data_IF_957128904221
#
_entry.id   IF_957128904221
#
_cell.length_a   1.000
_cell.length_b   1.000
_cell.length_c   1.000
_cell.angle_alpha   90.00
_cell.angle_beta   90.00
_cell.angle_gamma   90.00
#
_symmetry.space_group_name_H-M   'P 1'
#
loop_
_entity.id
_entity.type
_entity.pdbx_description
1 polymer ?
#
# COMPACT_ATOMS: atom_id res chain seq x y z
N UNK A 1 -25.21 -2.98 5.05
CA UNK A 1 -24.60 -3.39 6.20
C UNK A 1 -22.92 -3.04 5.31
N UNK A 2 -22.43 -2.76 4.76
CA UNK A 2 -20.87 -2.83 3.90
C UNK A 2 -21.08 -1.02 4.58
N UNK A 3 -21.87 -0.24 4.15
CA UNK A 3 -21.36 1.04 4.73
C UNK A 3 -21.61 1.19 6.39
N UNK A 4 -21.99 0.29 7.33
CA UNK A 4 -21.85 0.87 8.50
C UNK A 4 -20.20 -0.09 9.15
N UNK A 5 -19.85 -0.95 8.51
CA UNK A 5 -18.63 -1.38 8.40
C UNK A 5 -17.13 -0.36 8.05
N UNK A 6 -18.03 0.40 6.89
CA UNK A 6 -16.86 1.50 6.38
C UNK A 6 -16.60 2.72 7.34
N UNK A 7 -17.54 2.77 7.73
CA UNK A 7 -17.76 4.39 8.89
C UNK A 7 -16.79 3.86 10.20
N UNK A 8 -17.20 2.38 10.98
CA UNK A 8 -16.38 1.63 11.60
C UNK A 8 -15.07 2.05 11.61
N UNK A 9 -14.31 1.17 10.29
CA UNK A 9 -12.77 1.31 10.11
C UNK A 9 -12.07 2.53 9.94
N UNK A 10 -13.11 3.75 9.45
CA UNK A 10 -12.56 4.90 9.32
C UNK A 10 -12.32 5.40 10.94
N UNK A 11 -13.18 4.96 11.49
CA UNK A 11 -13.42 5.61 13.25
C UNK A 11 -12.17 5.00 13.71
N UNK A 12 -11.77 3.59 13.58
CA UNK A 12 -10.75 3.12 13.79
C UNK A 12 -9.15 3.27 13.68
N UNK A 13 -9.29 3.38 12.26
CA UNK A 13 -8.27 4.31 11.86
C UNK A 13 -7.65 5.63 12.06
N UNK A 14 -8.92 6.42 12.29
CA UNK A 14 -8.45 7.53 12.86
C UNK A 14 -8.41 7.72 14.52
N UNK A 15 -9.34 7.31 15.00
CA UNK A 15 -8.69 7.48 16.45
C UNK A 15 -7.44 7.00 16.75
N UNK A 16 -6.91 5.95 16.51
CA UNK A 16 -5.64 5.29 17.02
C UNK A 16 -4.23 6.14 17.03
N UNK A 17 -4.07 6.48 16.19
CA UNK A 17 -2.63 7.29 16.10
C UNK A 17 -2.61 8.91 15.89
N UNK A 18 -3.01 9.76 16.18
CA UNK A 18 -2.97 11.23 15.80
C UNK A 18 -2.46 11.79 17.38
N UNK A 19 -1.21 11.57 17.61
CA UNK A 19 -0.27 12.41 18.66
C UNK A 19 0.65 13.47 17.95
N UNK A 20 0.15 13.65 17.12
CA UNK A 20 1.15 13.96 15.58
C UNK A 20 0.35 15.71 15.82
N UNK A 21 1.46 16.74 16.37
CA UNK A 21 1.43 17.92 16.27
C UNK A 21 2.05 18.43 14.72
N UNK A 22 1.64 20.07 14.24
CA UNK A 22 2.21 20.27 13.67
C UNK A 22 3.87 20.90 13.77
N UNK A 23 4.76 20.61 12.93
CA UNK A 23 5.95 21.24 13.13
C UNK A 23 6.12 22.91 13.12
N UNK A 24 7.45 23.75 12.94
CA UNK A 24 7.17 24.96 13.10
C UNK A 24 7.14 25.17 11.04
N UNK A 25 7.76 24.32 10.65
CA UNK A 25 7.52 24.67 9.03
C UNK A 25 5.80 24.40 8.55
N UNK A 26 5.37 23.32 9.21
CA UNK A 26 3.82 23.24 8.69
C UNK A 26 3.11 24.37 9.30
N UNK A 27 3.41 25.07 10.07
CA UNK A 27 2.66 26.20 10.89
C UNK A 27 3.30 27.40 9.79
N UNK A 28 4.36 27.37 9.39
CA UNK A 28 4.75 28.30 8.36
C UNK A 28 3.91 28.19 6.86
N UNK A 29 3.72 26.76 6.38
CA UNK A 29 3.26 26.54 5.10
C UNK A 29 1.97 26.27 5.27
N UNK A 30 1.08 26.39 6.27
CA UNK A 30 -0.51 26.63 6.57
C UNK A 30 -1.07 27.98 6.03
N UNK A 31 -0.15 29.00 6.65
CA UNK A 31 -0.41 30.67 6.67
C UNK A 31 0.04 31.06 5.03
N UNK A 32 0.65 30.17 4.05
CA UNK A 32 1.09 30.38 2.51
C UNK A 32 0.24 29.98 1.93
N UNK A 33 -0.47 30.83 0.50
CA UNK A 33 -1.47 30.53 0.19
C UNK A 33 -1.43 30.11 -1.60
N UNK A 34 -0.06 29.72 -1.57
CA UNK A 34 0.54 29.41 -2.96
C UNK A 34 0.81 27.56 -3.08
N UNK A 35 0.98 27.28 -4.33
CA UNK A 35 0.43 26.06 -4.48
C UNK A 35 1.73 24.89 -3.99
N UNK A 36 2.86 25.44 -3.79
CA UNK A 36 4.09 24.88 -3.27
C UNK A 36 3.73 24.54 -1.96
N UNK A 37 3.78 25.60 -1.11
CA UNK A 37 3.18 25.39 -0.08
C UNK A 37 2.13 24.35 0.69
N UNK A 38 0.99 24.51 -0.35
CA UNK A 38 -0.13 23.54 0.27
C UNK A 38 0.61 22.24 -0.23
N UNK A 39 1.33 21.82 -1.63
CA UNK A 39 1.89 20.67 -1.64
C UNK A 39 2.70 19.84 -0.99
N UNK A 40 3.14 21.01 -0.17
CA UNK A 40 4.49 20.55 0.88
C UNK A 40 3.73 20.22 1.83
N UNK A 41 2.47 20.99 2.48
CA UNK A 41 2.09 20.38 3.94
C UNK A 41 0.94 19.42 3.52
N UNK A 42 0.97 18.94 2.57
CA UNK A 42 0.12 18.18 2.26
C UNK A 42 1.20 16.57 2.11
N UNK A 43 2.35 16.97 1.88
CA UNK A 43 3.36 15.65 1.70
C UNK A 43 4.08 15.66 3.54
N UNK A 44 3.77 16.71 4.23
CA UNK A 44 4.67 16.75 5.37
C UNK A 44 3.10 16.20 6.21
N UNK A 45 2.02 15.94 6.38
CA UNK A 45 0.93 15.47 6.95
C UNK A 45 0.40 13.94 6.41
N UNK A 46 0.86 13.84 5.28
CA UNK A 46 1.13 12.21 4.70
C UNK A 46 1.86 11.67 5.55
N UNK A 47 3.01 12.20 5.70
CA UNK A 47 4.20 11.66 6.50
C UNK A 47 3.88 11.46 8.15
N UNK A 48 3.31 12.16 8.88
CA UNK A 48 2.57 12.19 10.18
C UNK A 48 0.93 11.24 9.74
N UNK A 49 0.48 10.56 8.91
CA UNK A 49 -0.33 9.67 9.02
C UNK A 49 -1.80 10.78 8.99
N UNK A 50 -1.64 11.66 8.82
CA UNK A 50 -2.94 12.63 8.77
C UNK A 50 -3.16 12.95 7.26
N UNK A 51 -3.78 11.93 6.88
CA UNK A 51 -4.25 11.78 5.45
C UNK A 51 -5.48 12.49 5.30
N UNK A 52 -6.64 12.78 6.67
CA UNK A 52 -7.90 13.98 6.32
C UNK A 52 -7.03 14.99 5.66
N UNK A 53 -6.28 16.01 6.83
CA UNK A 53 -5.87 16.97 6.51
C UNK A 53 -4.63 17.24 5.03
N UNK A 54 -4.36 16.10 4.80
CA UNK A 54 -3.46 15.82 3.59
C UNK A 54 -4.11 16.17 2.41
N UNK A 55 -5.31 15.43 2.45
CA UNK A 55 -6.34 15.14 1.53
C UNK A 55 -6.24 16.82 1.41
N UNK A 56 -7.32 17.60 2.05
CA UNK A 56 -7.44 19.30 2.04
C UNK A 56 -6.66 19.76 1.34
N UNK A 57 -5.11 19.73 2.25
CA UNK A 57 -3.72 20.70 2.00
C UNK A 57 -4.06 20.08 -0.06
N UNK A 58 -3.79 19.34 -0.55
CA UNK A 58 -3.92 18.71 -2.13
C UNK A 58 -4.90 19.04 -2.45
N UNK A 59 -6.06 19.34 -2.48
CA UNK A 59 -7.07 19.91 -2.35
C UNK A 59 -7.49 21.29 -2.94
N UNK A 60 -6.86 22.02 -1.77
CA UNK A 60 -6.34 23.51 -1.75
C UNK A 60 -5.20 23.79 -2.79
N UNK A 61 -3.98 22.85 -2.86
CA UNK A 61 -3.35 22.95 -3.84
C UNK A 61 -4.15 22.70 -5.76
N UNK A 62 -4.91 21.95 -6.04
CA UNK A 62 -5.40 21.75 -7.10
C UNK A 62 -6.73 22.62 -7.41
N UNK A 63 -7.06 23.63 -6.32
CA UNK A 63 -7.85 24.95 -6.45
C UNK A 63 -6.98 25.53 -7.26
N UNK A 64 -5.53 26.09 -6.95
CA UNK A 64 -4.48 27.13 -7.45
C UNK A 64 -3.41 26.80 -8.52
N UNK A 65 -3.69 25.17 -9.00
CA UNK A 65 -3.08 24.99 -9.66
C UNK A 65 -4.02 23.53 -10.59
N UNK A 66 -4.47 23.24 -11.18
CA UNK A 66 -5.17 22.03 -11.55
C UNK A 66 -4.51 21.16 -12.62
N UNK A 67 -3.33 21.27 -13.37
CA UNK A 67 -2.56 20.64 -14.49
C UNK A 67 -1.47 19.96 -13.86
N UNK A 68 -1.60 19.74 -12.71
CA UNK A 68 -0.57 19.00 -12.31
C UNK A 68 -0.53 17.40 -11.83
N UNK A 69 -0.26 16.51 -13.01
CA UNK A 69 -0.46 15.29 -12.64
C UNK A 69 0.06 14.68 -11.51
N UNK A 70 1.24 15.16 -11.16
CA UNK A 70 1.82 14.77 -9.39
C UNK A 70 0.71 14.64 -8.52
N UNK A 71 0.27 15.82 -8.40
CA UNK A 71 -0.77 16.26 -7.10
C UNK A 71 -1.78 15.19 -7.59
N UNK A 72 -2.26 15.28 -8.57
CA UNK A 72 -3.81 13.98 -8.72
C UNK A 72 -3.07 12.37 -8.41
N UNK A 73 -1.77 12.40 -8.77
CA UNK A 73 -1.39 10.86 -8.01
C UNK A 73 -0.90 10.71 -6.58
N UNK A 74 -0.91 11.67 -6.14
CA UNK A 74 -0.94 11.75 -4.47
C UNK A 74 -2.08 12.05 -3.91
N UNK A 75 -2.86 12.83 -4.81
CA UNK A 75 -4.41 12.70 -3.87
C UNK A 75 -5.00 11.12 -3.88
N UNK A 76 -4.57 10.60 -5.00
CA UNK A 76 -5.29 9.17 -5.30
C UNK A 76 -4.68 8.38 -4.35
N UNK A 77 -3.29 8.34 -3.84
CA UNK A 77 -2.80 7.41 -2.62
C UNK A 77 -3.30 7.97 -1.46
N UNK A 78 -3.47 9.40 -1.21
CA UNK A 78 -4.03 9.54 0.01
C UNK A 78 -5.23 9.57 0.16
N UNK A 79 -6.78 9.43 -0.51
CA UNK A 79 -7.99 8.82 -0.92
C UNK A 79 -8.02 6.93 -0.38
N UNK A 80 -7.15 6.53 -1.38
CA UNK A 80 -6.95 4.80 -0.93
C UNK A 80 -6.68 4.31 0.43
N UNK A 81 -5.65 5.27 0.46
CA UNK A 81 -5.16 4.81 2.04
C UNK A 81 -6.33 4.95 3.34
N UNK A 82 -7.32 5.97 3.03
CA UNK A 82 -8.19 6.17 3.78
C UNK A 82 -9.77 5.47 2.97
N UNK A 83 -9.55 4.41 2.02
CA UNK A 83 -10.84 3.63 1.48
C UNK A 83 -11.55 4.32 0.73
N UNK A 84 -11.63 5.56 0.51
CA UNK A 84 -11.87 6.53 -0.60
C UNK A 84 -12.14 5.74 -1.90
N UNK A 85 -12.47 4.73 -2.02
CA UNK A 85 -11.91 4.23 -3.12
C UNK A 85 -12.29 5.10 -4.73
N UNK A 86 -13.56 5.53 -4.47
CA UNK A 86 -14.12 6.59 -5.65
C UNK A 86 -13.04 7.49 -6.47
N UNK A 87 -13.19 8.36 -5.17
CA UNK A 87 -12.54 9.89 -5.58
C UNK A 87 -10.88 9.44 -5.55
N UNK A 88 -10.42 7.79 -4.83
CA UNK A 88 -8.82 7.57 -5.26
C UNK A 88 -9.08 7.07 -7.11
N UNK A 89 -9.44 6.68 -7.49
CA UNK A 89 -9.70 6.09 -8.58
C UNK A 89 -10.14 7.06 -10.02
N UNK A 90 -10.85 8.23 -9.56
CA UNK A 90 -10.93 9.43 -10.26
C UNK A 90 -9.73 10.50 -10.17
N UNK A 91 -8.85 10.30 -8.80
CA UNK A 91 -7.75 10.93 -9.08
C UNK A 91 -6.32 10.78 -9.98
N UNK A 92 -6.45 9.07 -9.85
CA UNK A 92 -5.74 8.40 -11.14
C UNK A 92 -6.05 8.74 -12.39
N UNK A 93 -7.20 8.29 -12.56
CA UNK A 93 -7.48 8.82 -13.96
C UNK A 93 -7.45 10.02 -14.25
N UNK A 94 -8.20 11.22 -13.45
CA UNK A 94 -7.05 12.82 -13.62
C UNK A 94 -5.60 13.30 -14.13
N UNK A 95 -5.05 12.04 -13.34
CA UNK A 95 -3.57 11.96 -13.09
C UNK A 95 -2.85 11.81 -14.71
N UNK A 96 -3.42 10.70 -15.17
CA UNK A 96 -3.53 9.96 -16.56
C UNK A 96 -3.90 10.93 -17.70
N UNK A 97 -5.23 11.83 -17.97
CA UNK A 97 -5.44 12.54 -18.22
C UNK A 97 -4.86 13.81 -18.45
N UNK A 98 -3.74 14.16 -17.41
CA UNK A 98 -2.95 15.30 -17.41
C UNK A 98 -1.52 14.72 -18.12
N UNK A 99 -1.07 13.23 -18.56
CA UNK A 99 -0.09 13.11 -18.72
C UNK A 99 1.13 12.27 -18.17
N UNK A 100 0.32 11.61 -16.94
CA UNK A 100 0.78 10.64 -16.45
C UNK A 100 1.23 9.56 -16.89
N UNK A 101 2.30 8.79 -16.47
CA UNK A 101 2.19 7.50 -17.80
C UNK A 101 1.80 6.81 -17.08
N UNK A 102 1.20 5.53 -17.85
CA UNK A 102 0.71 4.23 -17.42
C UNK A 102 1.21 3.35 -16.66
N UNK A 103 2.88 3.27 -17.09
CA UNK A 103 4.04 2.66 -15.92
C UNK A 103 4.23 3.67 -14.43
N UNK A 104 3.82 4.79 -14.93
CA UNK A 104 4.13 5.57 -13.15
C UNK A 104 2.38 5.48 -11.96
N UNK A 105 1.82 5.07 -13.16
CA UNK A 105 0.38 4.66 -12.33
C UNK A 105 -0.35 3.06 -12.17
N UNK A 106 1.17 2.64 -12.97
CA UNK A 106 0.37 0.82 -12.64
C UNK A 106 0.44 -0.05 -11.10
N UNK A 107 1.58 0.84 -10.53
CA UNK A 107 1.46 0.48 -9.21
C UNK A 107 0.47 0.83 -8.34
N UNK A 108 0.05 1.89 -8.32
CA UNK A 108 -1.06 2.62 -7.51
C UNK A 108 -2.96 1.73 -7.98
N UNK A 109 -2.24 1.33 -9.26
CA UNK A 109 -3.73 1.03 -9.40
C UNK A 109 -3.68 -0.34 -9.51
N UNK A 110 -2.78 -1.00 -9.44
CA UNK A 110 -2.52 -2.60 -9.55
C UNK A 110 -3.13 -2.66 -8.08
N UNK A 111 -2.35 -1.76 -6.75
CA UNK A 111 -2.52 -1.66 -4.93
C UNK A 111 -4.62 -1.26 -5.22
N UNK A 112 -4.99 -0.29 -6.17
CA UNK A 112 -6.45 0.15 -6.31
C UNK A 112 -7.49 -1.07 -6.50
N UNK A 113 -6.89 -2.19 -7.38
CA UNK A 113 -7.82 -3.19 -7.28
C UNK A 113 -7.54 -3.96 -6.52
N UNK A 114 -6.18 -4.64 -6.16
CA UNK A 114 -6.06 -5.50 -4.77
C UNK A 114 -7.10 -4.85 -3.59
N UNK A 115 -6.86 -3.67 -3.53
CA UNK A 115 -8.19 -3.08 -2.26
C UNK A 115 -9.45 -3.00 -2.69
N UNK A 116 -9.59 -3.26 -3.52
CA UNK A 116 -10.92 -3.45 -3.90
C UNK A 116 -11.89 -4.89 -4.16
N UNK A 117 -10.87 -5.49 -4.32
CA UNK A 117 -11.07 -7.51 -4.01
C UNK A 117 -11.18 -7.58 -5.72
N UNK A 118 -10.91 -6.94 -6.48
CA UNK A 118 -10.35 -6.89 -8.37
C UNK A 118 -9.48 -7.87 -8.22
N UNK A 119 -8.86 -9.04 -8.15
CA UNK A 119 -7.95 -9.65 -8.01
C UNK A 119 -7.30 -9.84 -9.19
N UNK A 120 -8.09 -10.09 -11.00
CA UNK A 120 -8.20 -10.40 -11.73
C UNK A 120 -7.11 -9.21 -12.24
N UNK A 121 -7.67 -8.22 -12.31
CA UNK A 121 -7.62 -6.96 -12.42
C UNK A 121 -6.36 -6.19 -12.13
N UNK A 122 -5.90 -6.78 -10.87
CA UNK A 122 -4.82 -5.99 -9.92
C UNK A 122 -3.46 -6.84 -10.41
N UNK A 123 -3.45 -8.32 -10.41
CA UNK A 123 -2.51 -9.10 -11.45
C UNK A 123 -2.07 -8.86 -12.71
N UNK A 124 -3.00 -8.07 -13.34
CA UNK A 124 -2.83 -7.32 -14.90
C UNK A 124 -1.98 -6.22 -14.75
N UNK A 125 -2.05 -5.39 -13.86
CA UNK A 125 -1.66 -4.02 -13.34
C UNK A 125 -0.25 -4.10 -12.86
N UNK A 126 0.46 -5.13 -12.10
CA UNK A 126 1.75 -5.05 -11.38
C UNK A 126 2.38 -5.61 -12.63
N UNK A 127 2.65 -6.23 -14.02
CA UNK A 127 3.66 -6.53 -14.95
C UNK A 127 4.02 -4.94 -15.82
N UNK A 128 2.73 -4.09 -15.64
CA UNK A 128 3.04 -2.94 -16.49
C UNK A 128 4.10 -2.31 -16.21
N UNK A 129 4.30 -2.55 -14.24
CA UNK A 129 5.42 -1.87 -13.97
C UNK A 129 6.87 -1.95 -14.45
N UNK A 130 6.96 -3.60 -15.12
CA UNK A 130 8.68 -3.84 -15.56
C UNK A 130 8.72 -2.25 -16.92
N UNK A 131 10.02 -2.35 -17.34
CA UNK A 131 11.21 -2.62 -16.21
C UNK A 131 11.31 -1.90 -15.50
N UNK A 132 11.74 -2.64 -14.08
CA UNK A 132 11.80 -2.04 -12.90
C UNK A 132 12.89 -2.63 -12.11
N UNK A 133 13.60 -2.45 -11.12
CA UNK A 133 14.80 -3.02 -10.37
C UNK A 133 14.39 -2.32 -8.77
N UNK A 134 15.34 -3.10 -7.82
CA UNK A 134 15.57 -3.15 -6.76
C UNK A 134 14.55 -3.51 -6.04
N UNK A 135 13.85 -2.37 -5.09
CA UNK A 135 12.68 -2.60 -4.26
C UNK A 135 11.22 -2.22 -5.05
N UNK A 136 11.38 -1.67 -5.91
CA UNK A 136 9.86 -1.81 -6.50
C UNK A 136 9.82 -2.82 -7.69
N UNK A 137 11.09 -3.33 -7.93
CA UNK A 137 10.53 -5.04 -8.64
C UNK A 137 10.13 -5.98 -7.83
N UNK A 138 10.99 -6.28 -6.54
CA UNK A 138 10.21 -6.94 -5.51
C UNK A 138 8.74 -6.83 -4.85
N UNK A 139 8.06 -5.60 -4.72
CA UNK A 139 7.03 -4.97 -4.62
C UNK A 139 6.23 -5.24 -5.57
N UNK A 140 6.61 -5.63 -6.56
CA UNK A 140 5.64 -5.92 -7.92
C UNK A 140 5.47 -7.40 -7.90
N UNK A 141 6.59 -7.67 -7.87
CA UNK A 141 6.26 -9.41 -7.70
C UNK A 141 5.58 -9.86 -7.00
N UNK A 142 5.80 -9.46 -5.14
CA UNK A 142 5.03 -9.79 -4.49
C UNK A 142 3.46 -9.43 -4.80
N UNK A 143 3.36 -8.69 -4.84
CA UNK A 143 1.50 -7.99 -5.11
C UNK A 143 1.25 -8.93 -6.35
N UNK A 144 1.86 -9.18 -7.40
CA UNK A 144 1.27 -9.95 -8.97
C UNK A 144 0.94 -11.17 -8.28
N UNK A 145 1.70 -11.81 -7.13
CA UNK A 145 1.89 -13.26 -7.06
C UNK A 145 0.52 -13.05 -6.28
N UNK A 146 0.25 -12.21 -4.84
CA UNK A 146 -0.47 -12.57 -3.76
C UNK A 146 -2.05 -12.06 -5.15
N UNK A 147 -2.03 -11.37 -5.77
CA UNK A 147 -2.93 -10.94 -6.87
C UNK A 147 -3.91 -12.20 -7.46
N UNK A 148 -2.84 -12.77 -7.87
CA UNK A 148 -2.86 -14.37 -8.86
C UNK A 148 -3.50 -15.62 -7.83
N UNK A 149 -3.06 -15.54 -6.56
CA UNK A 149 -3.13 -16.94 -5.56
C UNK A 149 -4.52 -16.21 -5.25
N UNK A 150 -5.06 -15.05 -5.13
CA UNK A 150 -7.03 -14.61 -4.34
C UNK A 150 -7.38 -14.94 -5.83
N UNK A 151 -7.00 -14.64 -7.23
CA UNK A 151 -7.76 -14.99 -8.45
C UNK A 151 -8.28 -16.63 -8.78
N UNK A 152 -7.12 -17.59 -8.37
CA UNK A 152 -6.91 -18.59 -8.53
C UNK A 152 -5.66 -18.54 -10.00
N UNK A 153 -5.06 -17.81 -10.26
CA UNK A 153 -4.18 -18.18 -11.61
C UNK A 153 -2.84 -18.46 -11.22
N UNK A 154 -2.00 -18.47 -12.41
CA UNK A 154 -0.88 -18.62 -12.19
C UNK A 154 -0.15 -17.26 -12.07
N UNK A 155 0.88 -17.38 -10.93
CA UNK A 155 1.69 -16.06 -11.37
C UNK A 155 2.73 -15.50 -12.81
N UNK A 156 2.67 -14.76 -13.15
CA UNK A 156 3.35 -14.33 -14.10
C UNK A 156 4.55 -13.44 -14.23
N UNK A 157 4.92 -13.09 -13.07
CA UNK A 157 6.73 -12.84 -12.42
C UNK A 157 7.27 -13.61 -11.67
N UNK A 158 7.36 -14.93 -11.76
CA UNK A 158 7.86 -15.72 -10.54
C UNK A 158 9.50 -15.84 -11.11
N UNK A 159 9.25 -15.53 -12.09
CA UNK A 159 10.71 -15.80 -13.34
C UNK A 159 11.72 -14.11 -13.17
N UNK A 160 11.37 -13.40 -12.51
CA UNK A 160 11.30 -11.70 -12.49
C UNK A 160 12.17 -12.26 -11.08
N UNK A 161 11.95 -13.33 -10.00
CA UNK A 161 12.73 -13.39 -8.85
C UNK A 161 13.77 -14.42 -8.94
N UNK A 162 15.07 -13.50 -8.08
CA UNK A 162 16.38 -14.14 -8.09
C UNK A 162 16.67 -13.75 -6.44
N UNK A 163 17.47 -15.13 -5.95
CA UNK A 163 17.41 -15.11 -4.57
C UNK A 163 18.53 -14.26 -4.47
N UNK A 164 19.48 -13.55 -5.49
CA UNK A 164 20.68 -12.77 -4.88
C UNK A 164 20.32 -11.36 -5.35
N UNK A 165 18.88 -11.34 -5.85
CA UNK A 165 18.38 -9.58 -6.15
C UNK A 165 18.61 -8.63 -5.18
N UNK A 166 19.52 -7.81 -5.14
CA UNK A 166 19.47 -6.66 -4.05
C UNK A 166 17.92 -5.92 -4.49
N UNK A 167 17.39 -5.78 -3.32
CA UNK A 167 15.94 -5.40 -2.33
C UNK A 167 16.19 -4.40 -1.65
N UNK A 168 16.96 -3.79 -1.59
CA UNK A 168 17.57 -2.63 -0.94
C UNK A 168 17.12 -3.03 0.68
N UNK A 169 15.85 -1.87 1.23
CA UNK A 169 15.41 -2.18 2.60
C UNK A 169 14.03 -3.33 2.14
N UNK A 170 13.78 -3.86 1.16
CA UNK A 170 12.86 -4.24 0.92
C UNK A 170 12.78 -5.92 1.46
N UNK A 171 13.90 -6.56 2.37
CA UNK A 171 13.51 -7.59 2.83
C UNK A 171 12.56 -8.33 3.27
N UNK A 172 11.63 -7.78 3.62
CA UNK A 172 10.28 -8.05 3.46
C UNK A 172 9.10 -8.90 2.78
N UNK A 173 9.12 -7.82 2.07
CA UNK A 173 8.75 -8.94 0.59
C UNK A 173 9.51 -9.99 0.05
N UNK A 174 10.93 -9.95 -0.13
CA UNK A 174 11.97 -10.92 -0.41
C UNK A 174 11.55 -11.86 0.28
N UNK A 175 11.37 -11.94 2.08
CA UNK A 175 11.32 -12.65 2.72
C UNK A 175 9.52 -14.02 2.37
N UNK A 176 8.78 -12.63 2.14
CA UNK A 176 6.92 -13.67 1.41
C UNK A 176 7.39 -14.13 0.56
N UNK A 177 8.09 -13.44 -0.75
CA UNK A 177 8.39 -14.07 -1.87
C UNK A 177 8.93 -15.38 -1.94
N UNK A 178 9.94 -15.75 -1.44
CA UNK A 178 10.89 -16.67 -1.21
C UNK A 178 9.96 -17.90 -0.15
N UNK A 179 9.17 -17.68 0.62
CA UNK A 179 8.47 -18.54 0.72
C UNK A 179 6.83 -18.83 0.40
N UNK A 180 6.28 -18.21 -0.49
CA UNK A 180 5.50 -18.08 -1.80
C UNK A 180 6.19 -18.61 -3.33
N UNK A 181 7.37 -19.15 -3.20
CA UNK A 181 7.97 -19.38 -4.20
C UNK A 181 8.96 -20.81 -4.03
N UNK A 182 8.50 -21.38 -2.62
CA UNK A 182 9.18 -22.59 -2.32
C UNK A 182 10.75 -22.49 -2.07
N UNK A 183 11.20 -21.28 -2.01
CA UNK A 183 12.52 -20.70 -1.62
C UNK A 183 13.35 -21.14 -0.45
N UNK A 184 12.18 -20.91 0.91
CA UNK A 184 11.97 -21.17 2.19
C UNK A 184 11.27 -21.82 2.82
N UNK A 185 11.52 -22.64 3.29
CA UNK A 185 10.00 -22.99 4.53
C UNK A 185 9.46 -22.00 5.56
N UNK A 186 8.11 -22.52 5.14
CA UNK A 186 7.56 -21.73 6.47
C UNK A 186 8.26 -21.21 8.05
N UNK A 187 8.63 -22.57 8.58
CA UNK A 187 9.22 -22.53 9.61
C UNK A 187 10.08 -21.71 9.84
N UNK A 188 11.31 -21.86 8.86
CA UNK A 188 12.38 -20.67 8.83
C UNK A 188 11.71 -19.59 8.82
N UNK A 189 10.48 -18.78 7.93
CA UNK A 189 10.20 -17.62 7.97
C UNK A 189 9.38 -17.49 9.16
N UNK A 190 8.77 -17.98 9.90
CA UNK A 190 8.18 -17.83 11.33
C UNK A 190 9.51 -17.50 12.16
N UNK A 191 10.76 -18.58 11.85
CA UNK A 191 11.98 -18.02 13.00
C UNK A 191 12.28 -16.63 12.52
N UNK A 192 11.91 -16.49 11.81
CA UNK A 192 12.75 -14.78 10.85
C UNK A 192 11.51 -13.87 11.79
N UNK A 193 10.65 -13.88 11.42
CA UNK A 193 9.68 -13.23 11.85
C UNK A 193 9.35 -13.12 13.50
N UNK A 194 9.62 -13.70 14.16
CA UNK A 194 9.46 -14.07 15.58
C UNK A 194 11.19 -12.67 15.92
N UNK A 195 12.06 -13.16 15.02
CA UNK A 195 13.23 -11.74 15.45
C UNK A 195 12.76 -10.53 15.15
N UNK A 196 11.82 -10.28 13.92
CA UNK A 196 11.97 -9.25 13.22
C UNK A 196 11.71 -8.27 14.40
N UNK A 197 12.03 -6.88 14.69
CA UNK A 197 11.76 -5.92 15.89
C UNK A 197 11.08 -4.78 14.81
N UNK A 198 10.92 -4.66 13.66
CA UNK A 198 10.34 -3.64 13.00
C UNK A 198 8.99 -4.02 12.63
N UNK A 199 7.60 -3.17 12.58
CA UNK A 199 6.71 -3.57 12.74
C UNK A 199 6.02 -3.63 11.45
N UNK A 200 6.35 -2.28 10.15
CA UNK A 200 6.51 -2.73 9.04
C UNK A 200 7.09 -3.72 8.48
N UNK A 201 8.41 -4.18 8.30
CA UNK A 201 8.82 -5.50 7.85
C UNK A 201 8.02 -6.46 8.38
N UNK A 202 7.73 -6.62 9.79
CA UNK A 202 6.60 -7.53 9.97
C UNK A 202 5.49 -8.02 9.28
N UNK A 203 4.64 -6.78 9.18
CA UNK A 203 3.47 -6.56 8.83
C UNK A 203 3.29 -7.16 7.29
N UNK A 204 4.55 -6.70 6.15
CA UNK A 204 4.45 -6.89 5.13
C UNK A 204 4.77 -8.65 4.68
N UNK A 205 5.75 -9.23 5.75
CA UNK A 205 6.44 -10.33 5.31
C UNK A 205 5.40 -11.32 5.69
N UNK A 206 4.52 -11.20 7.14
CA UNK A 206 3.42 -11.93 7.55
C UNK A 206 2.57 -11.60 6.36
N UNK A 207 2.28 -10.81 6.14
CA UNK A 207 0.50 -10.72 5.27
C UNK A 207 0.93 -11.53 4.35
N UNK A 208 1.57 -11.05 3.23
CA UNK A 208 2.17 -12.17 2.30
C UNK A 208 2.38 -13.70 2.74
N UNK A 209 2.48 -14.02 3.85
CA UNK A 209 2.92 -15.79 4.39
C UNK A 209 1.11 -16.42 4.63
N UNK A 210 0.61 -14.83 5.26
CA UNK A 210 -0.64 -15.52 5.90
C UNK A 210 -1.59 -15.77 4.56
N UNK A 211 -1.85 -15.32 3.78
CA UNK A 211 -2.63 -14.93 2.44
C UNK A 211 -1.95 -16.39 1.63
N UNK A 212 -0.56 -16.91 1.75
CA UNK A 212 -0.11 -17.93 0.49
C UNK A 212 -0.44 -18.83 1.78
N UNK A 213 -0.52 -18.66 3.01
CA UNK A 213 -1.06 -20.38 3.93
C UNK A 213 -2.35 -20.63 3.89
N UNK A 214 -3.28 -19.17 3.62
CA UNK A 214 -4.52 -19.34 3.52
C UNK A 214 -5.16 -20.60 1.72
N UNK A 215 -4.01 -19.46 0.99
CA UNK A 215 -4.17 -20.51 -0.82
C UNK A 215 -3.88 -21.68 -0.41
N UNK A 216 -2.97 -22.44 0.40
CA UNK A 216 -2.25 -23.77 0.12
C UNK A 216 -3.03 -24.59 0.93
N UNK A 217 -4.30 -24.13 2.05
CA UNK A 217 -5.34 -24.74 2.63
C UNK A 217 -4.33 -24.99 4.52
N UNK A 218 -3.65 -24.51 4.61
CA UNK A 218 -3.28 -24.38 5.93
C UNK A 218 -3.90 -23.08 6.77
N UNK A 219 -5.31 -22.27 6.05
CA UNK A 219 -6.10 -21.61 6.85
C UNK A 219 -5.95 -20.76 8.21
N UNK A 220 -5.92 -21.66 9.04
CA UNK A 220 -5.90 -21.36 10.73
C UNK A 220 -4.62 -21.05 11.05
N UNK A 221 -3.73 -21.15 10.34
CA UNK A 221 -2.27 -20.46 10.59
C UNK A 221 -2.37 -19.49 10.06
N UNK A 222 -2.47 -19.32 8.71
CA UNK A 222 -2.72 -18.26 7.94
C UNK A 222 -3.91 -16.98 8.63
N UNK A 223 -5.03 -17.35 9.03
CA UNK A 223 -5.16 -16.75 9.88
C UNK A 223 -5.22 -15.97 11.05
N UNK A 224 -4.29 -16.90 12.20
CA UNK A 224 -3.79 -16.37 13.21
C UNK A 224 -2.28 -15.22 13.04
N UNK A 225 -1.80 -15.88 12.14
CA UNK A 225 -0.99 -14.63 11.41
C UNK A 225 -1.19 -13.69 11.17
N UNK A 226 -2.58 -13.67 9.95
CA UNK A 226 -3.13 -12.09 9.61
C UNK A 226 -4.07 -11.20 11.12
N UNK A 227 -3.99 -11.93 12.46
CA UNK A 227 -4.55 -11.64 13.34
C UNK A 227 -3.33 -10.58 14.31
N UNK A 228 -2.14 -11.08 14.24
CA UNK A 228 -1.26 -10.62 14.38
C UNK A 228 -0.34 -9.29 13.63
N UNK A 229 -0.70 -9.38 12.58
CA UNK A 229 -0.48 -8.04 11.59
C UNK A 229 -1.38 -7.06 11.98
N UNK A 230 -2.88 -7.36 12.35
CA UNK A 230 -3.68 -6.25 12.89
C UNK A 230 -3.19 -5.84 13.79
N UNK A 231 -2.86 -6.34 14.90
CA UNK A 231 -2.07 -5.84 16.34
C UNK A 231 -1.45 -4.62 16.28
N UNK A 232 -0.45 -4.75 15.03
CA UNK A 232 0.40 -3.32 14.62
C UNK A 232 0.11 -2.48 14.36
N UNK A 233 -0.85 -1.39 15.00
CA UNK A 233 -1.80 -0.64 14.65
C UNK A 233 -0.97 0.73 14.04
N UNK A 234 0.31 0.65 14.63
CA UNK A 234 1.51 2.02 14.47
C UNK A 234 1.89 1.80 12.41
N UNK A 235 1.25 0.97 12.05
CA UNK A 235 1.71 0.91 10.35
C UNK A 235 0.70 0.64 9.97
N UNK A 236 -0.15 1.30 10.18
CA UNK A 236 -1.71 1.05 9.05
C UNK A 236 -2.11 1.81 7.98
N UNK A 237 -1.21 2.43 7.64
CA UNK A 237 -1.41 2.69 6.54
C UNK A 237 -0.37 1.85 5.52
N UNK A 238 0.18 0.87 6.23
CA UNK A 238 0.98 -0.08 4.80
C UNK A 238 -0.37 -0.71 4.33
N UNK A 239 0.36 -1.23 3.02
CA UNK A 239 -0.99 -1.33 2.15
C UNK A 239 -1.26 -2.66 2.31
N UNK A 240 -0.36 -3.52 2.99
CA UNK A 240 -0.15 -5.16 3.68
C UNK A 240 -1.74 -4.84 5.21
N UNK A 241 -1.00 -3.95 5.49
CA UNK A 241 -1.96 -4.09 6.58
C UNK A 241 -3.82 -3.54 6.68
N UNK A 242 -3.44 -2.64 5.06
CA UNK A 242 -4.99 -2.31 4.83
C UNK A 242 -5.81 -3.29 4.63
N UNK A 243 -4.80 -4.47 3.98
CA UNK A 243 -5.30 -5.43 2.99
C UNK A 243 -5.63 -5.98 3.91
N UNK A 244 -5.14 -6.33 5.23
CA UNK A 244 -5.47 -7.23 6.53
C UNK A 244 -6.79 -6.60 7.11
N UNK A 245 -7.11 -5.25 7.12
CA UNK A 245 -8.13 -4.91 7.36
C UNK A 245 -9.42 -5.35 6.60
N UNK A 246 -9.47 -5.48 5.38
CA UNK A 246 -10.24 -6.15 4.20
C UNK A 246 -10.84 -7.17 4.30
N UNK A 247 -10.12 -8.42 4.61
CA UNK A 247 -10.76 -9.96 5.09
C UNK A 247 -11.20 -10.10 5.98
#
# INVERSE_FOLDING_TARGET
MKENKKATLESQLYGAICNAYDTEEMFWLRQNDDYQSKVKLGLLLSGQYRFREAIDAFLSAGKLKADDASLYTRLGGAYLTTFHFKESINAYHTALSLGASEKSIAYPLGVWHYLDGDYDTAAKFFPKCLPCEGEMKIAVIYWEILSSLKCGRIPTLVDEYHDDMDVGHHTAYKLAVSVMLGRTNTETAFTSLKAEKDDLNYVVASYGIAEYLIATEKVEEGKKLMGEVLKRKNVWPCISYLAALRE
#
